data_IF_919410922387
#
_entry.id   IF_919410922387
#
_cell.length_a   1.000
_cell.length_b   1.000
_cell.length_c   1.000
_cell.angle_alpha   90.00
_cell.angle_beta   90.00
_cell.angle_gamma   90.00
#
_symmetry.space_group_name_H-M   'P 1'
#
loop_
_entity.id
_entity.type
_entity.pdbx_description
1 polymer ?
#
# COMPACT_ATOMS: atom_id res chain seq x y z
N UNK A 1 -17.18 21.24 -104.79
CA UNK A 1 -15.82 20.44 -104.43
C UNK A 1 -16.19 20.31 -102.94
N UNK A 2 -16.32 18.95 -102.76
CA UNK A 2 -14.90 17.84 -102.83
C UNK A 2 -14.23 18.66 -101.01
N UNK A 3 -14.33 17.60 -100.01
CA UNK A 3 -13.87 16.42 -99.61
C UNK A 3 -14.27 15.71 -98.14
N UNK A 4 -14.06 14.80 -98.02
CA UNK A 4 -14.17 13.58 -97.04
C UNK A 4 -13.77 13.58 -95.74
N UNK A 5 -14.21 12.75 -95.08
CA UNK A 5 -14.21 12.73 -93.35
C UNK A 5 -12.22 12.32 -93.27
N UNK A 6 -11.61 11.88 -92.01
CA UNK A 6 -12.06 10.80 -91.17
C UNK A 6 -12.24 10.97 -89.45
N UNK A 7 -13.11 9.69 -88.97
CA UNK A 7 -13.39 10.12 -87.42
C UNK A 7 -12.35 9.49 -86.77
N UNK A 8 -12.05 9.85 -85.41
CA UNK A 8 -11.96 9.01 -84.18
C UNK A 8 -12.02 9.20 -83.25
N UNK A 9 -12.74 7.79 -82.64
CA UNK A 9 -13.61 7.55 -81.36
C UNK A 9 -11.91 7.91 -80.58
N UNK A 10 -12.02 8.41 -78.99
CA UNK A 10 -11.34 8.44 -77.83
C UNK A 10 -12.25 7.86 -76.99
N UNK A 11 -11.64 7.03 -76.70
CA UNK A 11 -11.87 6.05 -75.35
C UNK A 11 -11.70 7.05 -73.97
N UNK A 12 -12.18 7.33 -73.19
CA UNK A 12 -11.55 7.68 -72.19
C UNK A 12 -12.00 6.94 -70.96
N UNK A 13 -10.83 6.76 -70.55
CA UNK A 13 -10.39 5.62 -69.31
C UNK A 13 -11.06 5.99 -68.20
N UNK A 14 -11.96 5.49 -67.48
CA UNK A 14 -12.65 5.57 -65.95
C UNK A 14 -11.38 5.30 -64.86
N UNK A 15 -10.93 6.15 -64.30
CA UNK A 15 -9.99 6.39 -63.43
C UNK A 15 -10.62 5.88 -61.76
N UNK A 16 -10.53 4.53 -61.53
CA UNK A 16 -10.91 3.80 -60.41
C UNK A 16 -10.44 4.51 -59.69
N UNK A 17 -11.03 5.47 -58.79
CA UNK A 17 -10.11 6.69 -57.21
C UNK A 17 -10.71 5.47 -56.10
N UNK A 18 -9.60 4.28 -55.66
CA UNK A 18 -10.01 3.64 -54.36
C UNK A 18 -10.25 4.33 -53.43
N UNK A 19 -11.22 4.76 -52.82
CA UNK A 19 -11.06 5.15 -51.41
C UNK A 19 -9.82 4.18 -50.23
N UNK A 20 -9.22 5.35 -49.84
CA UNK A 20 -8.04 4.52 -48.97
C UNK A 20 -8.89 4.87 -47.43
N UNK A 21 -9.21 3.86 -46.79
CA UNK A 21 -9.92 4.16 -45.87
C UNK A 21 -8.94 4.41 -44.50
N UNK A 22 -8.78 5.53 -44.37
CA UNK A 22 -8.01 5.83 -42.76
C UNK A 22 -8.41 5.62 -41.82
N UNK A 23 -8.54 4.32 -41.18
CA UNK A 23 -8.70 3.87 -39.85
C UNK A 23 -8.08 5.02 -38.76
N UNK A 24 -9.15 5.42 -38.70
CA UNK A 24 -8.58 6.28 -37.14
C UNK A 24 -8.24 5.43 -35.88
N UNK A 25 -7.64 4.62 -35.77
CA UNK A 25 -6.79 4.71 -34.38
C UNK A 25 -7.44 5.50 -32.67
N UNK A 26 -8.40 5.01 -32.58
CA UNK A 26 -8.44 5.57 -31.48
C UNK A 26 -7.47 5.56 -30.46
N UNK A 27 -6.52 5.96 -30.18
CA UNK A 27 -5.83 6.20 -28.54
C UNK A 27 -6.28 6.46 -27.95
N UNK A 28 -7.11 5.50 -27.25
CA UNK A 28 -7.51 5.70 -25.54
C UNK A 28 -6.09 5.74 -24.95
N UNK A 29 -5.27 7.61 -24.65
CA UNK A 29 -4.83 7.30 -23.98
C UNK A 29 -5.73 8.31 -22.82
N UNK A 30 -6.01 7.00 -21.85
CA UNK A 30 -7.09 7.40 -20.83
C UNK A 30 -6.35 7.06 -19.85
N UNK A 31 -6.29 7.63 -18.44
CA UNK A 31 -6.01 7.41 -17.20
C UNK A 31 -6.46 6.12 -17.15
N UNK A 32 -5.85 5.22 -16.19
CA UNK A 32 -6.77 4.29 -15.36
C UNK A 32 -7.33 4.63 -14.69
N UNK A 33 -8.72 5.31 -14.57
CA UNK A 33 -9.85 5.53 -14.20
C UNK A 33 -9.97 4.20 -12.88
N UNK A 34 -9.39 4.27 -11.93
CA UNK A 34 -9.38 3.60 -10.41
C UNK A 34 -10.80 2.94 -10.74
N UNK A 35 -10.97 1.54 -10.98
CA UNK A 35 -12.54 1.31 -11.08
C UNK A 35 -12.86 0.97 -9.50
N UNK A 36 -13.78 1.62 -9.54
CA UNK A 36 -14.92 1.58 -8.35
C UNK A 36 -14.68 0.39 -8.41
N UNK A 37 -14.99 -0.07 -6.72
CA UNK A 37 -14.76 -1.38 -6.34
C UNK A 37 -16.25 -2.21 -6.91
N UNK A 38 -16.00 -3.04 -7.19
CA UNK A 38 -16.97 -4.10 -7.95
C UNK A 38 -18.06 -4.12 -6.52
N UNK A 39 -17.58 -4.97 -5.72
CA UNK A 39 -18.30 -5.46 -4.59
C UNK A 39 -17.92 -4.45 -3.51
N UNK A 40 -18.52 -3.07 -3.36
CA UNK A 40 -18.47 -2.61 -1.68
C UNK A 40 -18.78 -3.21 -0.67
N UNK A 41 -17.72 -3.21 0.40
CA UNK A 41 -17.46 -3.66 1.47
C UNK A 41 -16.54 -2.97 2.34
N UNK A 42 -16.42 -4.10 3.56
CA UNK A 42 -15.58 -3.93 4.80
C UNK A 42 -14.29 -4.69 4.70
N UNK A 43 -13.85 -4.36 4.02
CA UNK A 43 -12.08 -5.58 4.28
C UNK A 43 -11.24 -5.96 5.29
N UNK A 44 -11.16 -6.94 5.87
CA UNK A 44 -10.53 -6.55 6.98
C UNK A 44 -9.03 -8.11 6.52
N UNK A 45 -8.23 -7.45 6.73
CA UNK A 45 -6.63 -8.82 6.38
C UNK A 45 -6.21 -8.58 7.32
N UNK A 46 -5.21 -9.63 7.23
CA UNK A 46 -3.85 -10.20 8.25
C UNK A 46 -3.16 -10.49 7.30
N UNK A 47 -1.83 -10.61 7.72
CA UNK A 47 -0.45 -11.06 7.64
C UNK A 47 0.55 -11.18 8.73
N UNK A 48 1.39 -11.66 8.66
CA UNK A 48 2.51 -11.78 9.61
C UNK A 48 3.62 -10.96 9.06
N UNK A 49 4.58 -10.28 10.27
CA UNK A 49 5.12 -9.72 9.77
C UNK A 49 6.89 -10.78 9.38
N UNK A 50 7.12 -11.63 10.03
CA UNK A 50 7.94 -12.57 9.27
C UNK A 50 7.53 -12.75 7.75
N UNK A 51 6.42 -12.88 6.77
CA UNK A 51 6.21 -13.55 6.28
C UNK A 51 6.33 -12.33 4.97
N UNK A 52 6.39 -11.10 5.18
CA UNK A 52 6.15 -9.91 4.64
C UNK A 52 8.01 -9.37 4.72
N UNK A 53 8.45 -9.56 5.52
CA UNK A 53 10.02 -9.14 5.58
C UNK A 53 10.74 -10.19 6.60
N UNK A 54 11.74 -11.19 5.59
CA UNK A 54 12.57 -12.23 6.18
C UNK A 54 13.63 -11.62 7.27
N UNK A 55 13.54 -10.41 7.08
CA UNK A 55 15.03 -9.69 8.17
C UNK A 55 14.40 -9.58 9.37
N UNK A 56 13.00 -9.97 9.85
CA UNK A 56 12.52 -9.46 10.75
C UNK A 56 12.80 -10.12 12.21
N UNK A 57 12.90 -9.58 13.37
CA UNK A 57 13.64 -10.44 14.73
C UNK A 57 12.67 -10.56 15.63
N UNK A 58 12.74 -11.56 16.48
CA UNK A 58 12.26 -11.92 17.46
C UNK A 58 13.51 -11.17 18.51
N UNK A 59 12.68 -10.61 19.75
CA UNK A 59 13.64 -9.71 21.13
C UNK A 59 13.13 -10.29 22.35
N UNK A 60 13.50 -11.76 22.56
CA UNK A 60 13.08 -12.79 23.47
C UNK A 60 13.23 -12.04 24.97
N UNK A 61 13.68 -11.06 24.86
CA UNK A 61 14.37 -10.15 26.47
C UNK A 61 13.41 -9.15 26.77
N UNK A 62 12.35 -8.82 26.01
CA UNK A 62 11.02 -7.86 25.78
C UNK A 62 9.72 -9.19 25.51
N UNK A 63 9.86 -10.27 25.72
CA UNK A 63 8.71 -11.30 25.13
C UNK A 63 8.55 -10.84 24.04
N UNK A 64 8.90 -10.19 22.90
CA UNK A 64 8.27 -9.88 21.56
C UNK A 64 8.73 -11.02 20.41
N UNK A 65 8.36 -11.34 20.31
CA UNK A 65 7.91 -12.88 19.60
C UNK A 65 7.48 -12.78 18.23
N UNK A 66 7.96 -13.92 17.72
CA UNK A 66 7.83 -14.04 15.70
C UNK A 66 6.84 -15.38 16.32
N UNK A 67 6.84 -16.41 17.24
CA UNK A 67 6.03 -17.33 17.51
C UNK A 67 5.71 -17.89 18.86
N UNK A 68 4.82 -17.68 19.12
CA UNK A 68 4.25 -18.19 20.58
C UNK A 68 4.81 -19.43 20.89
N UNK A 69 4.71 -19.89 22.74
CA UNK A 69 5.26 -21.02 22.74
C UNK A 69 4.49 -22.59 22.45
N UNK A 70 3.30 -21.89 22.05
CA UNK A 70 2.42 -22.72 21.75
C UNK A 70 2.46 -23.11 20.47
N UNK A 71 3.14 -22.60 19.57
CA UNK A 71 3.59 -22.91 18.48
C UNK A 71 2.78 -21.44 17.42
N UNK A 72 1.92 -20.97 17.92
CA UNK A 72 0.76 -19.99 17.60
C UNK A 72 1.80 -18.65 16.68
N UNK A 73 1.49 -18.18 15.38
CA UNK A 73 1.82 -16.88 15.33
C UNK A 73 1.68 -15.61 16.20
N UNK A 74 3.18 -15.01 16.64
CA UNK A 74 2.62 -13.87 17.42
C UNK A 74 2.99 -12.57 16.65
N UNK A 75 3.29 -12.62 15.71
CA UNK A 75 3.55 -11.67 14.48
C UNK A 75 2.40 -10.46 13.62
N UNK A 76 1.35 -11.46 13.84
CA UNK A 76 0.17 -10.67 13.45
C UNK A 76 -0.08 -9.56 13.44
N UNK A 77 -0.37 -8.60 12.05
CA UNK A 77 -0.54 -7.35 11.78
C UNK A 77 -1.91 -7.41 11.42
N UNK A 78 -2.60 -6.57 11.16
CA UNK A 78 -3.88 -6.42 11.11
C UNK A 78 -4.09 -4.74 10.34
N UNK A 79 -5.12 -4.72 9.22
CA UNK A 79 -5.51 -3.96 8.39
C UNK A 79 -7.07 -4.04 7.97
N UNK A 80 -7.84 -3.14 7.76
CA UNK A 80 -9.10 -2.48 7.51
C UNK A 80 -9.04 -1.24 6.78
N UNK A 81 -10.39 -1.37 5.76
CA UNK A 81 -10.88 -0.35 4.50
C UNK A 81 -12.02 -0.66 4.32
N UNK A 82 -13.18 0.18 4.65
CA UNK A 82 -14.34 0.13 3.76
C UNK A 82 -14.71 0.96 2.51
N UNK A 83 -14.61 -0.22 1.72
CA UNK A 83 -14.60 1.08 0.28
C UNK A 83 -16.39 0.90 -0.30
N UNK A 84 -17.08 0.75 0.67
CA UNK A 84 -18.58 1.38 0.87
C UNK A 84 -18.53 2.64 0.68
N UNK A 85 -17.57 3.54 1.42
CA UNK A 85 -18.03 4.19 2.12
C UNK A 85 -16.61 5.18 1.70
N UNK A 86 -17.16 7.06 1.37
CA UNK A 86 -15.60 7.35 0.55
C UNK A 86 -14.73 7.33 1.03
N UNK A 87 -13.65 7.31 0.68
CA UNK A 87 -12.18 7.18 1.02
C UNK A 87 -11.86 8.78 1.47
N UNK A 88 -10.70 8.76 2.58
CA UNK A 88 -10.45 10.38 3.00
C UNK A 88 -9.08 10.11 2.71
N UNK A 89 -8.64 9.25 2.22
CA UNK A 89 -7.05 9.21 1.64
C UNK A 89 -6.43 9.51 2.86
N UNK A 90 -6.85 8.99 4.34
CA UNK A 90 -5.83 8.54 5.52
C UNK A 90 -5.56 7.68 6.00
N UNK A 91 -4.54 7.29 6.23
CA UNK A 91 -3.99 5.97 6.86
C UNK A 91 -4.12 5.90 8.82
N UNK A 92 -4.74 5.42 9.56
CA UNK A 92 -4.65 5.56 10.87
C UNK A 92 -3.45 4.47 10.95
N UNK A 93 -2.16 4.46 11.84
CA UNK A 93 -1.74 3.59 12.38
C UNK A 93 -2.02 3.66 14.20
N UNK A 94 -2.84 2.03 14.49
CA UNK A 94 -3.06 2.41 15.61
C UNK A 94 -1.67 1.22 16.61
N UNK A 95 -1.15 2.67 16.92
CA UNK A 95 0.13 1.74 17.93
C UNK A 95 -0.21 0.60 18.99
N UNK A 96 -1.34 0.50 19.71
CA UNK A 96 -1.67 -0.57 20.81
C UNK A 96 -2.26 -1.67 20.74
N UNK A 97 -2.90 -2.77 21.25
CA UNK A 97 -3.21 -4.31 20.49
C UNK A 97 -4.55 -4.09 19.69
N UNK A 98 -4.72 -5.09 19.20
CA UNK A 98 -5.69 -4.83 17.85
C UNK A 98 -7.03 -4.97 18.59
N UNK A 99 -7.45 -3.81 18.09
CA UNK A 99 -9.26 -3.51 18.55
C UNK A 99 -10.29 -3.53 17.19
N UNK A 100 -11.05 -4.71 16.91
CA UNK A 100 -12.02 -4.27 15.80
C UNK A 100 -13.18 -3.12 15.97
N UNK A 101 -13.32 -2.79 16.95
CA UNK A 101 -14.26 -1.83 17.13
C UNK A 101 -14.01 -0.73 16.98
N UNK A 102 -12.48 -0.31 17.39
CA UNK A 102 -11.98 0.94 16.71
C UNK A 102 -11.48 0.76 15.42
N UNK A 103 -11.51 0.02 14.56
CA UNK A 103 -11.09 -0.20 12.84
C UNK A 103 -12.40 0.10 12.19
N UNK A 104 -13.92 -1.04 12.75
CA UNK A 104 -14.74 -0.47 12.37
C UNK A 104 -15.54 0.50 12.34
N UNK A 105 -15.41 1.51 13.25
CA UNK A 105 -15.41 3.15 13.48
C UNK A 105 -14.69 3.67 12.85
N UNK A 106 -13.25 3.42 12.74
CA UNK A 106 -12.56 4.46 11.80
C UNK A 106 -12.43 4.26 10.22
N UNK A 107 -13.13 2.88 9.98
CA UNK A 107 -13.29 2.89 8.01
C UNK A 107 -14.67 3.18 7.83
N UNK A 108 -15.85 3.52 9.15
CA UNK A 108 -17.45 3.98 8.68
C UNK A 108 -16.99 5.53 8.93
N UNK A 109 -15.99 6.38 9.00
CA UNK A 109 -15.43 7.50 8.65
C UNK A 109 -14.39 7.73 7.25
N UNK A 110 -14.35 6.65 6.72
CA UNK A 110 -13.38 6.72 5.32
C UNK A 110 -12.00 6.37 5.63
N UNK A 111 -11.43 5.73 6.63
CA UNK A 111 -10.43 6.32 6.89
C UNK A 111 -10.01 4.65 6.61
N UNK A 112 -8.41 4.58 6.31
CA UNK A 112 -7.77 3.25 6.73
C UNK A 112 -7.15 2.65 7.98
N UNK A 113 -7.01 1.63 8.24
CA UNK A 113 -6.33 1.27 9.32
C UNK A 113 -5.65 0.36 9.35
N UNK A 114 -4.57 0.90 9.93
CA UNK A 114 -3.32 -0.85 10.08
C UNK A 114 -2.80 -0.69 12.00
N UNK A 115 -2.48 -1.87 12.30
CA UNK A 115 -1.59 -2.23 13.25
C UNK A 115 -1.30 -3.45 12.81
N UNK A 116 0.11 -2.83 13.21
CA UNK A 116 1.71 -3.33 13.29
C UNK A 116 2.16 -4.21 14.27
N UNK A 117 2.93 -5.49 14.04
CA UNK A 117 3.40 -5.92 15.64
C UNK A 117 5.06 -5.28 15.78
N UNK A 118 5.04 -3.95 16.29
CA UNK A 118 6.70 -3.56 16.15
C UNK A 118 6.96 -3.61 17.97
N UNK A 119 8.38 -3.26 18.13
CA UNK A 119 9.21 -3.62 19.50
C UNK A 119 8.70 -2.77 20.39
N UNK A 120 7.51 -2.78 20.69
CA UNK A 120 6.99 -1.24 21.43
C UNK A 120 7.34 -2.07 23.27
N UNK A 121 7.36 -3.08 23.79
CA UNK A 121 7.76 -3.58 24.97
C UNK A 121 8.67 -2.49 25.87
N UNK A 122 9.62 -2.24 25.18
CA UNK A 122 10.67 -1.68 26.00
C UNK A 122 10.47 -0.57 26.23
N UNK A 123 9.01 0.11 26.19
CA UNK A 123 9.06 1.11 27.10
C UNK A 123 8.45 1.02 28.47
N UNK A 124 8.36 -0.08 28.58
CA UNK A 124 8.13 -0.92 30.51
C UNK A 124 8.66 -1.33 31.05
N UNK A 125 10.36 -1.19 30.56
CA UNK A 125 11.33 -1.99 31.06
C UNK A 125 12.89 -1.08 31.12
N UNK A 126 12.51 -0.46 29.80
CA UNK A 126 14.06 0.83 30.10
C UNK A 126 13.54 1.88 31.07
N UNK A 127 14.53 2.83 31.09
CA UNK A 127 14.33 4.20 31.72
C UNK A 127 13.77 3.85 33.08
N UNK A 128 14.16 3.55 34.21
CA UNK A 128 13.20 3.46 35.62
C UNK A 128 14.22 3.76 36.29
N UNK A 129 15.63 4.14 36.27
CA UNK A 129 16.50 4.80 37.54
C UNK A 129 15.67 6.61 38.17
N UNK A 130 16.00 6.86 38.95
CA UNK A 130 15.80 8.01 39.52
C UNK A 130 17.07 8.83 39.80
N UNK A 131 16.99 10.18 39.50
CA UNK A 131 15.93 11.01 38.55
C UNK A 131 16.44 10.10 37.05
N UNK A 132 15.65 9.89 35.85
CA UNK A 132 15.44 9.67 34.69
C UNK A 132 16.09 10.89 33.54
N UNK A 133 17.09 10.39 32.92
CA UNK A 133 17.81 11.06 31.90
C UNK A 133 16.59 11.91 31.21
N UNK A 134 16.36 13.14 30.54
CA UNK A 134 15.98 14.15 30.19
C UNK A 134 15.17 13.41 28.50
N UNK A 135 16.08 12.56 28.35
CA UNK A 135 15.67 12.08 26.83
C UNK A 135 15.16 10.61 26.17
N UNK A 136 15.62 9.58 27.89
CA UNK A 136 15.53 8.65 27.92
C UNK A 136 14.81 7.55 27.05
N UNK A 137 13.40 8.10 27.80
CA UNK A 137 12.25 7.35 27.13
C UNK A 137 11.83 8.21 25.94
N UNK A 138 12.50 9.37 25.48
CA UNK A 138 11.95 10.16 24.26
C UNK A 138 12.86 9.23 22.86
N UNK A 139 13.86 8.80 23.11
CA UNK A 139 15.09 8.38 22.02
C UNK A 139 14.41 7.06 22.02
N UNK A 140 14.37 5.78 22.89
CA UNK A 140 13.82 5.04 23.04
C UNK A 140 12.62 4.79 21.93
N UNK A 141 11.39 5.59 22.11
CA UNK A 141 10.24 5.59 21.59
C UNK A 141 10.45 5.88 19.60
N UNK A 142 11.71 6.89 20.14
CA UNK A 142 11.98 7.31 18.86
C UNK A 142 12.77 6.20 17.27
N UNK A 143 13.62 5.45 18.12
CA UNK A 143 14.06 3.78 17.72
C UNK A 143 12.71 2.94 17.50
N UNK A 144 12.08 2.87 18.67
CA UNK A 144 10.86 2.16 18.34
C UNK A 144 9.88 2.49 16.88
N UNK A 145 10.14 3.52 16.51
CA UNK A 145 9.60 3.64 15.39
C UNK A 145 10.05 3.86 14.25
N UNK A 146 11.53 3.97 14.15
CA UNK A 146 12.32 4.18 12.91
C UNK A 146 13.31 3.06 12.63
N UNK A 147 13.78 2.16 14.27
CA UNK A 147 14.53 1.26 14.05
C UNK A 147 16.19 1.68 13.82
N UNK A 148 16.52 3.36 13.99
CA UNK A 148 17.88 3.76 13.79
C UNK A 148 17.69 4.04 15.23
N UNK A 149 19.31 3.78 15.80
CA UNK A 149 20.01 4.18 16.97
C UNK A 149 19.67 5.67 17.39
N UNK A 150 19.06 5.98 18.51
CA UNK A 150 19.39 7.27 19.19
C UNK A 150 19.80 7.03 20.57
N UNK A 151 19.66 5.98 21.42
CA UNK A 151 19.97 5.95 22.73
C UNK A 151 21.24 4.02 22.84
N UNK A 152 22.17 4.59 23.60
CA UNK A 152 22.55 3.09 24.44
C UNK A 152 21.64 2.24 25.18
N UNK A 153 20.29 2.24 24.97
CA UNK A 153 19.42 1.80 26.16
C UNK A 153 18.82 0.37 25.50
N UNK A 154 18.65 0.57 24.37
CA UNK A 154 18.09 -0.50 23.28
C UNK A 154 18.57 -0.55 21.77
N UNK A 155 18.76 -1.42 21.10
CA UNK A 155 19.09 -1.60 19.65
C UNK A 155 17.98 -2.39 18.69
N UNK A 156 17.18 -1.70 18.31
CA UNK A 156 16.15 -2.19 17.33
C UNK A 156 16.18 -1.98 16.01
N UNK A 157 16.88 -3.33 15.48
CA UNK A 157 17.06 -3.03 13.92
C UNK A 157 15.91 -2.60 13.03
N UNK A 158 16.54 -1.74 11.81
CA UNK A 158 15.26 -1.48 10.85
C UNK A 158 14.07 -2.41 11.27
N UNK A 159 14.28 -3.45 10.42
CA UNK A 159 13.09 -4.32 9.80
C UNK A 159 12.09 -4.11 11.56
N UNK A 160 12.51 -4.46 12.50
CA UNK A 160 11.33 -4.35 13.32
C UNK A 160 10.79 -2.94 13.91
N UNK A 161 10.87 -1.92 13.44
CA UNK A 161 10.57 -0.63 13.53
C UNK A 161 9.40 -0.30 13.08
N UNK A 162 8.79 0.17 13.86
CA UNK A 162 7.33 0.33 13.35
C UNK A 162 7.22 1.09 11.46
N UNK A 163 8.11 1.54 11.06
CA UNK A 163 7.84 2.56 10.22
C UNK A 163 8.04 1.61 8.82
N UNK A 164 9.64 0.59 9.57
CA UNK A 164 9.71 -0.83 7.78
C UNK A 164 8.47 -1.59 7.91
N UNK A 165 8.28 -1.48 9.09
CA UNK A 165 6.86 -3.28 9.56
C UNK A 165 5.25 -1.88 8.51
N UNK A 166 5.35 -1.17 9.19
CA UNK A 166 4.14 -0.50 8.19
C UNK A 166 3.98 -0.09 6.72
N UNK A 167 5.68 0.18 6.09
CA UNK A 167 5.88 0.32 4.79
C UNK A 167 5.65 -1.11 4.44
N UNK A 168 6.15 -2.14 4.94
CA UNK A 168 5.98 -3.33 3.98
C UNK A 168 4.65 -4.01 3.93
N UNK A 169 3.64 -3.96 5.55
CA UNK A 169 2.40 -4.46 5.18
C UNK A 169 1.66 -3.12 4.40
N UNK A 170 1.50 -1.94 3.90
CA UNK A 170 0.84 -1.30 2.69
C UNK A 170 1.27 -1.56 1.48
N UNK A 171 2.70 -2.11 1.23
CA UNK A 171 3.31 -2.49 0.33
C UNK A 171 2.64 -4.21 -0.38
N UNK A 172 2.32 -5.17 0.74
CA UNK A 172 1.49 -6.22 0.42
C UNK A 172 -0.11 -5.96 0.13
N UNK A 173 -0.60 -5.01 1.65
CA UNK A 173 -2.19 -4.38 1.03
C UNK A 173 -2.00 -3.97 -0.29
N UNK A 174 -1.08 -3.67 -0.74
CA UNK A 174 -1.98 -2.71 -2.24
C UNK A 174 -1.84 -4.00 -3.30
N UNK A 175 -1.04 -5.08 -3.02
CA UNK A 175 -1.38 -6.45 -3.78
C UNK A 175 -2.46 -7.15 -3.23
N UNK A 176 -3.09 -7.49 -2.08
CA UNK A 176 -3.51 -8.31 -1.79
C UNK A 176 -5.21 -7.75 -1.88
N UNK A 177 -5.34 -6.48 -1.95
CA UNK A 177 -6.32 -5.40 -1.75
C UNK A 177 -6.25 -4.38 -2.47
N UNK A 178 -6.18 -4.44 -4.06
CA UNK A 178 -6.39 -3.16 -5.05
C UNK A 178 -7.56 -2.30 -4.77
N UNK A 179 -8.70 -2.61 -4.91
CA UNK A 179 -9.61 -2.11 -4.29
C UNK A 179 -9.84 -0.85 -3.03
N UNK A 180 -9.03 -1.22 -2.33
CA UNK A 180 -8.66 -0.52 -1.22
C UNK A 180 -7.33 0.61 -1.64
N UNK A 181 -7.28 0.58 -2.48
CA UNK A 181 -5.91 1.70 -2.94
C UNK A 181 -4.96 2.16 -1.96
N UNK A 182 -4.18 1.27 -1.44
CA UNK A 182 -3.26 1.23 -0.41
C UNK A 182 -1.98 1.66 -0.62
N UNK A 183 -1.68 1.82 -1.73
CA UNK A 183 -0.68 2.82 -2.42
C UNK A 183 -0.47 4.15 -2.59
N UNK A 184 -1.65 4.56 -2.46
CA UNK A 184 -1.73 6.04 -1.73
C UNK A 184 -1.10 6.42 -0.69
N UNK A 185 -0.58 5.33 0.36
CA UNK A 185 0.22 6.24 1.17
C UNK A 185 1.91 5.60 1.62
N UNK A 186 2.32 5.33 0.22
CA UNK A 186 3.41 5.20 -0.09
C UNK A 186 3.89 6.35 -0.97
N UNK A 187 5.02 6.66 -0.60
CA UNK A 187 6.31 7.48 -0.85
C UNK A 187 7.09 6.82 -2.88
N UNK A 188 7.59 7.59 -3.05
CA UNK A 188 8.22 6.87 -4.65
C UNK A 188 9.56 6.73 -4.56
N UNK A 189 10.11 6.88 -2.82
CA UNK A 189 11.37 6.75 -2.26
C UNK A 189 12.14 5.26 -2.46
#
# INVERSE_FOLDING_TARGET
MQTSAPRFAQRHRLFCCKPVLFAAAILCVGDACTAADPIPQQYRLTARASELDPRVQAHPEIDFLITNPNGSPADVQQASVDTSVSSKGQLVIWLMGHNQALFDRVNSYGLHAIRVHYANKWFSICCKEKPIGEHCRGNIRLEAATGMDFSDEVSIPKPDGMMERARQFVIWLEQQNPEGKWGQFLTAD
#
